data_IF_190489871494
#
_entry.id   IF_190489871494
#
_cell.length_a   1.000
_cell.length_b   1.000
_cell.length_c   1.000
_cell.angle_alpha   90.00
_cell.angle_beta   90.00
_cell.angle_gamma   90.00
#
_symmetry.space_group_name_H-M   'P 1'
#
loop_
_entity.id
_entity.type
_entity.pdbx_description
1 polymer ?
2 non-polymer ?
3 non-polymer ?
4 non-polymer ?
5 non-polymer ?
6 non-polymer ?
7 non-polymer ?
8 water ?
#
# COMPACT_ATOMS: atom_id res chain seq x y z
N UNK A 5 -28.82 -6.51 -5.40
CA UNK A 5 -27.55 -7.23 -5.30
C UNK A 5 -26.43 -6.40 -4.64
N UNK A 6 -25.57 -7.08 -3.84
CA UNK A 6 -24.43 -6.48 -3.15
C UNK A 6 -23.50 -5.72 -4.12
N UNK A 7 -23.12 -6.39 -5.22
CA UNK A 7 -22.27 -5.81 -6.27
C UNK A 7 -20.81 -5.63 -5.90
N UNK A 8 -20.38 -6.24 -4.77
CA UNK A 8 -19.02 -6.16 -4.26
C UNK A 8 -18.04 -6.87 -5.16
N UNK A 9 -18.46 -7.99 -5.78
CA UNK A 9 -17.62 -8.72 -6.71
C UNK A 9 -17.32 -7.91 -7.95
N UNK A 10 -18.29 -7.12 -8.43
CA UNK A 10 -18.08 -6.30 -9.60
C UNK A 10 -17.04 -5.19 -9.38
N UNK A 11 -16.79 -4.78 -8.12
CA UNK A 11 -15.76 -3.79 -7.81
C UNK A 11 -14.40 -4.47 -7.71
N UNK A 12 -14.36 -5.68 -7.13
CA UNK A 12 -13.12 -6.42 -6.97
C UNK A 12 -12.61 -6.95 -8.31
N UNK A 13 -13.47 -7.64 -9.09
CA UNK A 13 -13.17 -8.28 -10.36
C UNK A 13 -12.19 -7.47 -11.26
N UNK A 14 -12.38 -6.15 -11.51
CA UNK A 14 -11.42 -5.43 -12.38
C UNK A 14 -9.99 -5.44 -11.85
N UNK A 15 -9.83 -5.36 -10.51
CA UNK A 15 -8.51 -5.40 -9.86
C UNK A 15 -7.76 -6.74 -10.03
N UNK A 16 -8.47 -7.80 -10.42
CA UNK A 16 -7.97 -9.17 -10.59
C UNK A 16 -7.43 -9.50 -11.98
N UNK A 17 -7.46 -8.54 -12.93
CA UNK A 17 -7.02 -8.79 -14.31
C UNK A 17 -5.56 -9.19 -14.45
N UNK A 18 -4.72 -8.83 -13.46
CA UNK A 18 -3.31 -9.21 -13.47
C UNK A 18 -3.13 -10.74 -13.17
N UNK A 19 -4.19 -11.43 -12.75
CA UNK A 19 -4.14 -12.87 -12.46
C UNK A 19 -4.61 -13.68 -13.69
N UNK A 20 -4.10 -14.91 -13.81
CA UNK A 20 -4.50 -15.84 -14.87
C UNK A 20 -5.97 -16.19 -14.65
N UNK A 21 -6.72 -16.57 -15.72
CA UNK A 21 -8.15 -16.91 -15.52
C UNK A 21 -8.41 -17.96 -14.47
N UNK A 22 -7.52 -18.97 -14.39
CA UNK A 22 -7.65 -20.04 -13.40
C UNK A 22 -7.57 -19.50 -12.00
N UNK A 23 -6.72 -18.49 -11.80
CA UNK A 23 -6.53 -17.83 -10.54
C UNK A 23 -7.71 -16.97 -10.20
N UNK A 24 -8.25 -16.19 -11.16
CA UNK A 24 -9.47 -15.42 -10.90
C UNK A 24 -10.64 -16.35 -10.52
N UNK A 25 -10.67 -17.58 -11.07
CA UNK A 25 -11.70 -18.58 -10.75
C UNK A 25 -11.60 -19.03 -9.30
N UNK A 26 -10.38 -19.16 -8.80
CA UNK A 26 -10.14 -19.53 -7.41
C UNK A 26 -10.59 -18.37 -6.51
N UNK A 27 -10.38 -17.12 -6.92
CA UNK A 27 -10.81 -15.95 -6.18
C UNK A 27 -12.35 -15.79 -6.18
N UNK A 28 -13.04 -16.14 -7.28
CA UNK A 28 -14.50 -16.08 -7.30
C UNK A 28 -15.09 -17.12 -6.36
N UNK A 29 -14.52 -18.34 -6.37
CA UNK A 29 -14.92 -19.43 -5.49
C UNK A 29 -14.74 -19.02 -4.02
N UNK A 30 -13.62 -18.33 -3.70
CA UNK A 30 -13.30 -17.82 -2.38
C UNK A 30 -14.27 -16.74 -1.95
N UNK A 31 -14.62 -15.83 -2.89
CA UNK A 31 -15.58 -14.77 -2.63
C UNK A 31 -16.92 -15.35 -2.25
N UNK A 32 -17.42 -16.32 -3.01
CA UNK A 32 -18.70 -16.94 -2.71
C UNK A 32 -18.69 -17.70 -1.43
N UNK A 33 -17.57 -18.35 -1.12
CA UNK A 33 -17.43 -19.09 0.13
C UNK A 33 -17.53 -18.12 1.30
N UNK A 34 -16.81 -16.98 1.23
CA UNK A 34 -16.83 -15.92 2.24
C UNK A 34 -18.25 -15.37 2.31
N UNK A 35 -18.87 -15.01 1.15
CA UNK A 35 -20.24 -14.50 1.03
C UNK A 35 -21.23 -15.33 1.83
N UNK A 36 -21.14 -16.66 1.70
CA UNK A 36 -21.97 -17.64 2.40
C UNK A 36 -21.65 -17.68 3.87
N UNK A 37 -20.35 -17.81 4.21
CA UNK A 37 -19.93 -17.91 5.59
C UNK A 37 -20.36 -16.70 6.42
N UNK A 38 -20.14 -15.49 5.92
CA UNK A 38 -20.50 -14.27 6.65
C UNK A 38 -21.95 -13.83 6.41
N UNK A 39 -22.83 -14.72 5.91
CA UNK A 39 -24.21 -14.32 5.61
C UNK A 39 -24.97 -13.90 6.85
N UNK A 40 -25.63 -12.75 6.76
CA UNK A 40 -26.41 -12.24 7.88
C UNK A 40 -25.58 -11.50 8.92
N UNK A 41 -24.25 -11.65 8.87
CA UNK A 41 -23.33 -10.98 9.77
C UNK A 41 -23.23 -9.52 9.36
N UNK A 42 -22.97 -8.67 10.33
CA UNK A 42 -22.89 -7.24 10.06
C UNK A 42 -21.67 -6.59 10.67
N UNK A 43 -21.23 -5.53 10.03
CA UNK A 43 -20.16 -4.73 10.56
C UNK A 43 -20.79 -3.60 11.36
N UNK A 44 -20.03 -2.97 12.25
CA UNK A 44 -20.58 -1.90 13.11
C UNK A 44 -20.99 -0.71 12.24
N UNK A 45 -20.59 -0.69 10.98
CA UNK A 45 -21.02 0.33 10.03
C UNK A 45 -22.45 0.11 9.51
N UNK A 46 -23.08 -1.00 9.85
CA UNK A 46 -24.39 -1.35 9.35
C UNK A 46 -24.34 -2.09 8.02
N UNK A 47 -23.15 -2.16 7.42
CA UNK A 47 -22.90 -2.84 6.17
C UNK A 47 -22.75 -4.33 6.44
N UNK A 48 -23.07 -5.20 5.46
CA UNK A 48 -22.92 -6.66 5.69
C UNK A 48 -21.44 -7.01 5.84
N UNK A 49 -21.11 -7.97 6.72
CA UNK A 49 -19.70 -8.28 6.99
C UNK A 49 -18.79 -8.45 5.75
N UNK A 50 -19.29 -9.13 4.71
CA UNK A 50 -18.56 -9.41 3.47
C UNK A 50 -17.91 -8.18 2.88
N UNK A 51 -18.43 -6.97 3.18
CA UNK A 51 -17.87 -5.69 2.75
C UNK A 51 -16.38 -5.57 3.14
N UNK A 52 -16.05 -6.01 4.37
CA UNK A 52 -14.69 -6.02 4.89
C UNK A 52 -13.76 -6.97 4.13
N UNK A 53 -13.95 -8.32 4.07
CA UNK A 53 -12.98 -9.15 3.34
C UNK A 53 -12.90 -8.85 1.85
N UNK A 54 -13.93 -8.22 1.27
CA UNK A 54 -13.87 -7.79 -0.12
C UNK A 54 -12.91 -6.57 -0.20
N UNK A 55 -13.05 -5.61 0.72
CA UNK A 55 -12.15 -4.46 0.78
C UNK A 55 -10.70 -4.89 1.02
N UNK A 56 -10.49 -5.86 1.96
CA UNK A 56 -9.17 -6.41 2.27
C UNK A 56 -8.56 -7.11 1.04
N UNK A 57 -9.37 -7.93 0.30
CA UNK A 57 -8.89 -8.60 -0.92
C UNK A 57 -8.50 -7.53 -1.96
N UNK A 58 -9.35 -6.50 -2.13
CA UNK A 58 -9.14 -5.38 -3.04
C UNK A 58 -7.81 -4.67 -2.77
N UNK A 59 -7.42 -4.51 -1.49
CA UNK A 59 -6.14 -3.87 -1.14
C UNK A 59 -4.98 -4.73 -1.63
N UNK A 60 -5.07 -6.05 -1.43
CA UNK A 60 -4.06 -7.03 -1.84
C UNK A 60 -3.98 -7.13 -3.39
N UNK A 61 -5.11 -6.93 -4.08
CA UNK A 61 -5.16 -6.92 -5.54
C UNK A 61 -4.47 -5.64 -6.07
N UNK A 62 -4.68 -4.52 -5.37
CA UNK A 62 -4.02 -3.27 -5.69
C UNK A 62 -2.52 -3.42 -5.55
N UNK A 63 -2.10 -4.11 -4.49
CA UNK A 63 -0.72 -4.46 -4.23
C UNK A 63 -0.18 -5.57 -5.16
N UNK A 64 -1.04 -6.19 -5.97
CA UNK A 64 -0.71 -7.27 -6.89
C UNK A 64 -0.12 -8.49 -6.22
N UNK A 65 -0.77 -8.93 -5.15
CA UNK A 65 -0.35 -10.12 -4.44
C UNK A 65 -0.79 -11.38 -5.16
N UNK A 66 -0.08 -12.50 -4.94
CA UNK A 66 -0.47 -13.76 -5.59
C UNK A 66 -1.87 -14.21 -5.23
N UNK A 67 -2.48 -15.00 -6.10
CA UNK A 67 -3.84 -15.51 -5.96
C UNK A 67 -4.16 -16.06 -4.57
N UNK A 68 -3.30 -16.92 -4.01
CA UNK A 68 -3.55 -17.46 -2.67
C UNK A 68 -3.69 -16.38 -1.62
N UNK A 69 -2.89 -15.34 -1.71
CA UNK A 69 -2.95 -14.22 -0.79
C UNK A 69 -4.25 -13.43 -0.94
N UNK A 70 -4.67 -13.11 -2.18
CA UNK A 70 -5.93 -12.37 -2.37
C UNK A 70 -7.12 -13.25 -1.97
N UNK A 71 -7.17 -14.54 -2.36
CA UNK A 71 -8.25 -15.43 -1.93
C UNK A 71 -8.29 -15.55 -0.42
N UNK A 72 -7.11 -15.63 0.23
CA UNK A 72 -6.99 -15.66 1.69
C UNK A 72 -7.47 -14.38 2.32
N UNK A 73 -7.38 -13.26 1.61
CA UNK A 73 -7.89 -11.96 2.03
C UNK A 73 -9.40 -11.97 2.12
N UNK A 74 -10.07 -12.72 1.24
CA UNK A 74 -11.52 -12.87 1.31
C UNK A 74 -11.91 -13.83 2.45
N UNK A 75 -11.09 -14.85 2.68
CA UNK A 75 -11.41 -15.87 3.69
C UNK A 75 -10.76 -15.63 5.04
N UNK A 76 -10.04 -14.52 5.22
CA UNK A 76 -9.29 -14.25 6.44
C UNK A 76 -10.13 -14.12 7.71
N UNK A 77 -11.48 -14.08 7.61
CA UNK A 77 -12.32 -13.96 8.81
C UNK A 77 -13.23 -15.17 9.05
N UNK A 78 -13.41 -16.00 8.03
CA UNK A 78 -14.34 -17.16 8.05
C UNK A 78 -14.15 -18.14 9.20
N UNK A 79 -12.93 -18.37 9.64
CA UNK A 79 -12.71 -19.43 10.65
C UNK A 79 -13.39 -19.13 11.97
N UNK A 80 -13.28 -17.92 12.48
CA UNK A 80 -13.77 -17.64 13.84
C UNK A 80 -15.27 -17.49 13.86
N UNK A 81 -15.80 -16.65 13.02
CA UNK A 81 -17.22 -16.33 13.11
C UNK A 81 -18.28 -17.40 12.66
N UNK A 82 -17.97 -18.19 11.63
CA UNK A 82 -18.94 -18.85 10.77
C UNK A 82 -19.07 -20.39 10.75
N UNK A 83 -18.58 -21.09 11.76
CA UNK A 83 -18.67 -22.56 11.75
C UNK A 83 -17.86 -23.17 10.61
N UNK A 84 -16.72 -22.51 10.25
CA UNK A 84 -15.78 -22.99 9.24
C UNK A 84 -14.54 -23.47 9.99
N UNK A 85 -14.11 -24.71 9.75
CA UNK A 85 -12.90 -25.24 10.36
C UNK A 85 -11.73 -25.05 9.39
N UNK A 86 -10.47 -25.03 9.88
CA UNK A 86 -9.33 -24.84 8.95
C UNK A 86 -9.18 -25.97 7.94
N UNK A 87 -9.72 -27.15 8.27
CA UNK A 87 -9.70 -28.35 7.43
C UNK A 87 -10.48 -28.11 6.13
N UNK A 88 -11.58 -27.33 6.21
CA UNK A 88 -12.45 -26.98 5.10
C UNK A 88 -11.74 -26.05 4.13
N UNK A 89 -11.05 -25.02 4.66
CA UNK A 89 -10.30 -24.09 3.83
C UNK A 89 -9.11 -24.79 3.14
N UNK A 90 -8.52 -25.83 3.76
CA UNK A 90 -7.42 -26.57 3.12
C UNK A 90 -7.99 -27.52 2.07
N UNK A 91 -9.12 -28.17 2.39
CA UNK A 91 -9.78 -29.08 1.47
C UNK A 91 -10.28 -28.34 0.24
N UNK A 92 -10.76 -27.09 0.41
CA UNK A 92 -11.34 -26.35 -0.69
C UNK A 92 -10.40 -25.39 -1.40
N UNK A 93 -9.48 -24.75 -0.68
CA UNK A 93 -8.59 -23.77 -1.30
C UNK A 93 -7.09 -24.07 -1.18
N UNK A 94 -6.76 -25.29 -0.79
CA UNK A 94 -5.36 -25.69 -0.61
C UNK A 94 -4.76 -25.29 0.72
N UNK A 95 -3.56 -25.83 1.01
CA UNK A 95 -2.95 -25.54 2.31
C UNK A 95 -2.31 -24.15 2.46
N UNK A 96 -1.93 -23.47 1.36
CA UNK A 96 -1.32 -22.14 1.50
C UNK A 96 -2.39 -21.11 1.89
N UNK A 97 -3.58 -21.17 1.26
CA UNK A 97 -4.70 -20.29 1.64
C UNK A 97 -5.10 -20.55 3.11
N UNK A 98 -5.06 -21.79 3.57
CA UNK A 98 -5.38 -22.03 5.00
C UNK A 98 -4.27 -21.45 5.84
N UNK A 99 -3.05 -21.84 5.52
CA UNK A 99 -1.91 -21.41 6.31
C UNK A 99 -1.98 -19.92 6.64
N UNK A 100 -2.17 -19.09 5.58
CA UNK A 100 -2.29 -17.63 5.62
C UNK A 100 -3.49 -17.17 6.45
N UNK A 101 -4.72 -17.68 6.20
CA UNK A 101 -5.87 -17.18 6.99
C UNK A 101 -5.73 -17.63 8.44
N UNK A 102 -5.15 -18.84 8.71
CA UNK A 102 -4.94 -19.30 10.09
C UNK A 102 -3.91 -18.36 10.76
N UNK A 103 -2.85 -18.04 10.06
CA UNK A 103 -1.83 -17.13 10.57
C UNK A 103 -2.28 -15.71 10.83
N UNK A 104 -3.13 -15.13 9.95
CA UNK A 104 -3.62 -13.76 10.17
C UNK A 104 -4.55 -13.77 11.38
N UNK A 105 -5.40 -14.80 11.51
CA UNK A 105 -6.33 -14.81 12.64
C UNK A 105 -5.65 -15.14 13.97
N UNK A 106 -4.63 -16.00 13.95
CA UNK A 106 -3.95 -16.44 15.15
C UNK A 106 -3.12 -15.34 15.81
N UNK A 107 -2.44 -14.51 15.00
CA UNK A 107 -1.60 -13.45 15.52
C UNK A 107 -2.37 -12.35 16.25
N UNK A 108 -3.61 -12.10 15.82
CA UNK A 108 -4.53 -11.12 16.40
C UNK A 108 -4.66 -11.29 17.92
N UNK A 109 -4.70 -12.55 18.34
CA UNK A 109 -4.82 -13.05 19.70
C UNK A 109 -3.48 -12.98 20.47
N UNK A 110 -2.38 -13.27 19.80
CA UNK A 110 -1.05 -13.23 20.39
C UNK A 110 -0.69 -11.83 20.85
N UNK A 111 -1.11 -10.82 20.09
CA UNK A 111 -0.84 -9.44 20.45
C UNK A 111 -1.64 -9.03 21.69
N UNK A 112 -2.88 -9.58 21.87
CA UNK A 112 -3.74 -9.39 23.05
C UNK A 112 -3.07 -9.97 24.30
N UNK A 113 -2.53 -11.19 24.19
CA UNK A 113 -1.85 -11.88 25.28
C UNK A 113 -0.53 -11.23 25.76
N UNK A 114 0.34 -10.83 24.81
CA UNK A 114 1.68 -10.33 25.03
C UNK A 114 1.81 -9.15 26.01
N UNK A 115 2.57 -9.36 27.11
CA UNK A 115 2.79 -8.35 28.14
C UNK A 115 4.02 -7.44 27.90
N UNK A 116 3.81 -6.32 27.20
CA UNK A 116 4.82 -5.29 26.96
C UNK A 116 4.11 -3.93 26.85
N UNK A 117 4.14 -3.18 27.95
CA UNK A 117 3.47 -1.90 28.08
C UNK A 117 4.34 -0.98 28.93
N UNK A 118 4.65 0.19 28.38
CA UNK A 118 5.53 1.17 29.01
C UNK A 118 6.97 0.69 29.10
N UNK A 119 7.30 -0.36 28.32
CA UNK A 119 8.59 -1.01 28.30
C UNK A 119 9.52 -0.40 27.27
N UNK A 120 10.80 -0.17 27.67
CA UNK A 120 11.84 0.38 26.81
C UNK A 120 12.02 -0.53 25.55
N UNK A 121 11.58 -0.03 24.38
CA UNK A 121 11.61 -0.77 23.11
C UNK A 121 10.68 -1.97 23.11
N UNK A 122 9.44 -1.79 23.61
CA UNK A 122 8.43 -2.86 23.66
C UNK A 122 7.91 -3.22 22.28
N UNK A 123 7.72 -2.21 21.43
CA UNK A 123 7.25 -2.44 20.07
C UNK A 123 8.28 -3.18 19.24
N UNK A 124 9.57 -3.06 19.57
CA UNK A 124 10.62 -3.71 18.82
C UNK A 124 10.52 -5.22 18.99
N UNK A 125 10.33 -5.67 20.25
CA UNK A 125 10.22 -7.09 20.61
C UNK A 125 8.86 -7.74 20.23
N UNK A 126 7.85 -6.89 20.06
CA UNK A 126 6.52 -7.31 19.64
C UNK A 126 6.46 -7.39 18.14
N UNK A 127 7.16 -6.50 17.43
CA UNK A 127 7.23 -6.57 15.99
C UNK A 127 8.00 -7.83 15.59
N UNK A 128 9.11 -8.11 16.30
CA UNK A 128 9.90 -9.30 16.04
C UNK A 128 9.17 -10.58 16.36
N UNK A 129 8.16 -10.52 17.25
CA UNK A 129 7.38 -11.69 17.62
C UNK A 129 6.60 -12.16 16.41
N UNK A 130 5.99 -11.22 15.66
CA UNK A 130 5.23 -11.57 14.47
C UNK A 130 6.22 -12.08 13.42
N UNK A 131 7.32 -11.33 13.19
CA UNK A 131 8.39 -11.71 12.28
C UNK A 131 8.89 -13.15 12.51
N UNK A 132 9.05 -13.54 13.77
CA UNK A 132 9.55 -14.85 14.12
C UNK A 132 8.51 -15.93 13.94
N UNK A 133 7.24 -15.67 14.30
CA UNK A 133 6.22 -16.72 14.23
C UNK A 133 5.68 -16.95 12.83
N UNK A 134 5.64 -15.88 12.02
CA UNK A 134 5.11 -16.00 10.67
C UNK A 134 6.27 -16.05 9.68
N UNK A 135 6.68 -17.28 9.28
CA UNK A 135 7.77 -17.36 8.31
C UNK A 135 7.30 -16.99 6.89
N UNK A 136 6.02 -17.29 6.56
CA UNK A 136 5.47 -16.85 5.28
C UNK A 136 4.98 -15.45 5.47
N UNK A 137 5.72 -14.48 4.95
CA UNK A 137 5.47 -13.05 5.06
C UNK A 137 4.07 -12.66 4.54
N UNK A 138 3.45 -13.46 3.67
CA UNK A 138 2.10 -13.19 3.18
C UNK A 138 1.08 -13.02 4.32
N UNK A 139 1.24 -13.81 5.41
CA UNK A 139 0.43 -13.74 6.64
C UNK A 139 0.46 -12.28 7.19
N UNK A 140 1.67 -11.67 7.22
CA UNK A 140 1.83 -10.32 7.72
C UNK A 140 1.16 -9.35 6.79
N UNK A 141 1.32 -9.53 5.49
CA UNK A 141 0.72 -8.64 4.50
C UNK A 141 -0.78 -8.62 4.59
N UNK A 142 -1.39 -9.80 4.78
CA UNK A 142 -2.85 -9.93 4.95
C UNK A 142 -3.30 -9.22 6.22
N UNK A 143 -2.53 -9.40 7.32
CA UNK A 143 -2.79 -8.71 8.57
C UNK A 143 -2.66 -7.17 8.42
N UNK A 144 -1.72 -6.71 7.58
CA UNK A 144 -1.53 -5.29 7.35
C UNK A 144 -2.68 -4.73 6.55
N UNK A 145 -3.16 -5.50 5.53
CA UNK A 145 -4.29 -5.12 4.67
C UNK A 145 -5.58 -5.07 5.49
N UNK A 146 -5.70 -5.97 6.46
CA UNK A 146 -6.83 -6.05 7.35
C UNK A 146 -6.81 -4.82 8.24
N UNK A 147 -5.65 -4.51 8.86
CA UNK A 147 -5.52 -3.35 9.75
C UNK A 147 -5.76 -2.07 8.99
N UNK A 148 -5.33 -1.99 7.72
CA UNK A 148 -5.56 -0.80 6.91
C UNK A 148 -7.04 -0.58 6.71
N UNK A 149 -7.79 -1.63 6.29
CA UNK A 149 -9.21 -1.45 6.07
C UNK A 149 -9.95 -1.09 7.32
N UNK A 150 -9.56 -1.67 8.46
CA UNK A 150 -10.16 -1.37 9.76
C UNK A 150 -9.98 0.11 10.08
N UNK A 151 -8.81 0.67 9.79
CA UNK A 151 -8.50 2.08 10.01
C UNK A 151 -9.28 2.97 9.06
N UNK A 152 -9.44 2.52 7.82
CA UNK A 152 -10.21 3.24 6.81
C UNK A 152 -11.66 3.44 7.23
N UNK A 153 -12.20 2.50 8.03
CA UNK A 153 -13.56 2.48 8.54
C UNK A 153 -13.57 2.64 10.09
N UNK A 154 -12.66 3.43 10.65
CA UNK A 154 -12.55 3.58 12.11
C UNK A 154 -13.57 4.54 12.73
N UNK A 155 -14.38 5.23 11.92
CA UNK A 155 -15.41 6.14 12.44
C UNK A 155 -16.55 5.41 13.14
N UNK A 156 -16.80 4.14 12.76
CA UNK A 156 -17.85 3.30 13.35
C UNK A 156 -17.32 2.54 14.58
N UNK A 157 -16.46 3.19 15.36
CA UNK A 157 -15.83 2.64 16.55
C UNK A 157 -15.82 3.67 17.66
N UNK A 158 -15.88 3.21 18.92
CA UNK A 158 -15.77 4.17 20.04
C UNK A 158 -14.44 4.94 19.99
N UNK A 159 -14.42 6.21 20.40
CA UNK A 159 -13.14 6.97 20.37
C UNK A 159 -12.02 6.37 21.23
N UNK A 160 -12.38 5.53 22.21
CA UNK A 160 -11.45 4.80 23.06
C UNK A 160 -10.71 3.76 22.18
N UNK A 161 -11.47 2.97 21.39
CA UNK A 161 -10.96 1.96 20.48
C UNK A 161 -10.13 2.64 19.38
N UNK A 162 -10.64 3.77 18.85
CA UNK A 162 -9.99 4.54 17.81
C UNK A 162 -8.53 4.86 18.12
N UNK A 163 -8.22 5.27 19.36
CA UNK A 163 -6.85 5.61 19.76
C UNK A 163 -6.03 4.38 20.13
N UNK A 164 -6.68 3.33 20.63
CA UNK A 164 -6.01 2.08 20.97
C UNK A 164 -5.43 1.45 19.69
N UNK A 165 -6.25 1.42 18.62
CA UNK A 165 -5.93 0.86 17.29
C UNK A 165 -4.90 1.71 16.54
N UNK A 166 -5.07 3.04 16.59
CA UNK A 166 -4.16 3.97 15.94
C UNK A 166 -2.78 3.86 16.52
N UNK A 167 -2.68 3.77 17.86
CA UNK A 167 -1.37 3.68 18.51
C UNK A 167 -0.72 2.35 18.21
N UNK A 168 -1.51 1.28 18.25
CA UNK A 168 -1.00 -0.05 17.98
C UNK A 168 -0.47 -0.16 16.55
N UNK A 169 -1.17 0.47 15.59
CA UNK A 169 -0.74 0.48 14.21
C UNK A 169 0.56 1.26 14.09
N UNK A 170 0.68 2.37 14.84
CA UNK A 170 1.87 3.19 14.84
C UNK A 170 3.09 2.47 15.44
N UNK A 171 2.91 1.61 16.43
CA UNK A 171 4.04 0.88 17.02
C UNK A 171 4.34 -0.42 16.32
N UNK A 172 3.32 -1.15 15.88
CA UNK A 172 3.51 -2.50 15.32
C UNK A 172 3.42 -2.60 13.77
N UNK A 173 2.26 -2.30 13.19
CA UNK A 173 1.97 -2.58 11.80
C UNK A 173 2.61 -1.63 10.79
N UNK A 174 2.62 -0.31 11.07
CA UNK A 174 3.29 0.63 10.17
C UNK A 174 4.80 0.32 10.12
N UNK A 175 5.50 0.05 11.26
CA UNK A 175 6.91 -0.33 11.19
C UNK A 175 7.12 -1.69 10.52
N UNK A 176 6.16 -2.63 10.66
CA UNK A 176 6.25 -3.89 9.94
C UNK A 176 6.13 -3.69 8.40
N UNK A 177 5.24 -2.78 7.92
CA UNK A 177 5.14 -2.46 6.47
C UNK A 177 6.47 -1.84 5.98
N UNK A 178 7.16 -1.06 6.86
CA UNK A 178 8.44 -0.50 6.51
C UNK A 178 9.46 -1.61 6.29
N UNK A 179 9.62 -2.54 7.22
CA UNK A 179 10.53 -3.68 7.13
C UNK A 179 10.26 -4.49 5.85
N UNK A 180 8.99 -4.65 5.49
CA UNK A 180 8.59 -5.42 4.32
C UNK A 180 8.71 -4.66 2.97
N UNK A 181 9.03 -3.37 3.01
CA UNK A 181 9.18 -2.57 1.81
C UNK A 181 7.90 -1.99 1.25
N UNK A 182 6.80 -2.15 1.99
CA UNK A 182 5.47 -1.69 1.61
C UNK A 182 5.22 -0.23 2.01
N UNK A 183 5.99 0.71 1.45
CA UNK A 183 5.87 2.12 1.76
C UNK A 183 4.54 2.79 1.48
N UNK A 184 3.86 2.37 0.41
CA UNK A 184 2.54 2.88 0.02
C UNK A 184 1.53 2.60 1.15
N UNK A 185 1.60 1.36 1.69
CA UNK A 185 0.79 0.83 2.76
C UNK A 185 1.18 1.56 4.05
N UNK A 186 2.49 1.66 4.34
CA UNK A 186 3.06 2.33 5.50
C UNK A 186 2.58 3.77 5.62
N UNK A 187 2.64 4.56 4.55
CA UNK A 187 2.22 5.97 4.56
C UNK A 187 0.78 6.08 5.02
N UNK A 188 -0.09 5.29 4.42
CA UNK A 188 -1.51 5.31 4.69
C UNK A 188 -1.82 4.88 6.09
N UNK A 189 -1.12 3.86 6.60
CA UNK A 189 -1.29 3.40 7.98
C UNK A 189 -0.92 4.52 8.94
N UNK A 190 0.18 5.23 8.66
CA UNK A 190 0.69 6.35 9.45
C UNK A 190 -0.29 7.51 9.47
N UNK A 191 -0.73 7.97 8.31
CA UNK A 191 -1.63 9.12 8.21
C UNK A 191 -2.99 8.84 8.82
N UNK A 192 -3.49 7.62 8.66
CA UNK A 192 -4.76 7.24 9.23
C UNK A 192 -4.62 7.09 10.73
N UNK A 193 -3.46 6.63 11.22
CA UNK A 193 -3.21 6.49 12.66
C UNK A 193 -3.13 7.87 13.30
N UNK A 194 -2.39 8.78 12.65
CA UNK A 194 -2.20 10.16 13.05
C UNK A 194 -3.55 10.87 13.21
N UNK A 195 -4.50 10.58 12.29
CA UNK A 195 -5.83 11.16 12.24
C UNK A 195 -6.59 10.91 13.51
N UNK A 196 -6.60 9.66 13.97
CA UNK A 196 -7.36 9.29 15.13
C UNK A 196 -6.59 9.44 16.42
N UNK A 197 -5.31 9.07 16.46
CA UNK A 197 -4.51 9.21 17.69
C UNK A 197 -4.37 10.67 18.18
N UNK A 198 -3.99 11.60 17.31
CA UNK A 198 -3.89 13.03 17.65
C UNK A 198 -4.84 13.79 16.74
N UNK A 199 -6.14 13.80 17.05
CA UNK A 199 -7.10 14.47 16.16
C UNK A 199 -6.92 15.97 16.08
N UNK A 200 -6.73 16.65 17.22
CA UNK A 200 -6.54 18.09 17.25
C UNK A 200 -5.38 18.57 16.38
N UNK A 201 -4.23 17.86 16.44
CA UNK A 201 -3.06 18.22 15.64
C UNK A 201 -3.21 17.83 14.16
N UNK A 202 -4.03 16.80 13.88
CA UNK A 202 -4.26 16.36 12.51
C UNK A 202 -5.16 17.37 11.81
N UNK A 203 -6.22 17.81 12.48
CA UNK A 203 -7.15 18.76 11.91
C UNK A 203 -6.53 20.14 11.70
N UNK A 204 -5.50 20.50 12.50
CA UNK A 204 -4.83 21.79 12.34
C UNK A 204 -3.85 21.76 11.16
N UNK A 205 -3.08 20.67 11.03
CA UNK A 205 -2.13 20.53 9.95
C UNK A 205 -2.86 20.39 8.63
N UNK A 206 -3.92 19.58 8.59
CA UNK A 206 -4.68 19.38 7.36
C UNK A 206 -5.26 20.69 6.83
N UNK A 207 -5.73 21.57 7.72
CA UNK A 207 -6.31 22.85 7.35
C UNK A 207 -5.31 23.78 6.72
N UNK A 208 -4.06 23.74 7.18
CA UNK A 208 -3.01 24.59 6.63
C UNK A 208 -2.67 24.15 5.21
N UNK A 209 -2.61 22.83 4.98
CA UNK A 209 -2.29 22.28 3.65
C UNK A 209 -3.46 22.51 2.68
N UNK A 210 -4.72 22.43 3.18
CA UNK A 210 -5.90 22.66 2.35
C UNK A 210 -6.06 24.11 1.87
N UNK A 211 -5.16 25.03 2.28
CA UNK A 211 -5.19 26.42 1.86
C UNK A 211 -4.32 26.56 0.58
N UNK A 212 -3.14 25.95 0.59
CA UNK A 212 -2.26 25.94 -0.57
C UNK A 212 -2.56 24.77 -1.53
N UNK A 213 -3.41 23.80 -1.13
CA UNK A 213 -3.77 22.61 -1.92
C UNK A 213 -4.39 22.95 -3.27
N UNK A 214 -5.02 24.13 -3.40
CA UNK A 214 -5.60 24.54 -4.66
C UNK A 214 -4.46 24.82 -5.64
N UNK A 215 -3.48 25.62 -5.23
CA UNK A 215 -2.34 25.96 -6.08
C UNK A 215 -1.32 24.82 -6.28
N UNK A 216 -1.06 24.00 -5.24
CA UNK A 216 -0.08 22.91 -5.31
C UNK A 216 -0.48 21.85 -6.33
N UNK A 217 -1.73 21.37 -6.26
CA UNK A 217 -2.20 20.36 -7.22
C UNK A 217 -2.41 20.96 -8.63
N UNK A 218 -2.55 22.29 -8.72
CA UNK A 218 -2.68 23.01 -10.00
C UNK A 218 -1.33 22.91 -10.70
N UNK A 219 -0.25 23.15 -9.95
CA UNK A 219 1.13 23.09 -10.50
C UNK A 219 1.49 21.63 -10.80
N UNK A 220 1.33 20.77 -9.81
CA UNK A 220 1.67 19.36 -9.98
C UNK A 220 0.99 18.77 -11.21
N UNK A 221 -0.24 19.21 -11.51
CA UNK A 221 -0.98 18.73 -12.66
C UNK A 221 -0.40 19.20 -13.98
N UNK A 222 0.28 20.37 -13.99
CA UNK A 222 0.93 20.86 -15.22
C UNK A 222 2.06 19.89 -15.59
N UNK A 223 2.87 19.51 -14.57
CA UNK A 223 3.98 18.58 -14.68
C UNK A 223 3.50 17.18 -15.02
N UNK A 224 2.37 16.76 -14.44
CA UNK A 224 1.79 15.45 -14.69
C UNK A 224 1.32 15.35 -16.15
N UNK A 225 0.56 16.37 -16.62
CA UNK A 225 0.02 16.41 -17.98
C UNK A 225 1.14 16.39 -19.00
N UNK A 226 2.20 17.13 -18.73
CA UNK A 226 3.34 17.23 -19.61
C UNK A 226 4.12 15.93 -19.67
N UNK A 227 4.38 15.31 -18.52
CA UNK A 227 5.12 14.05 -18.45
C UNK A 227 4.29 12.89 -19.03
N UNK A 228 2.96 12.95 -18.90
CA UNK A 228 2.07 11.94 -19.46
C UNK A 228 2.23 11.92 -20.99
N UNK A 229 2.16 13.11 -21.61
CA UNK A 229 2.25 13.30 -23.06
C UNK A 229 3.58 12.83 -23.60
N UNK A 230 4.65 13.20 -22.93
CA UNK A 230 6.02 12.90 -23.30
C UNK A 230 6.24 11.38 -23.34
N UNK A 231 5.70 10.68 -22.33
CA UNK A 231 5.84 9.23 -22.21
C UNK A 231 4.99 8.52 -23.22
N UNK A 232 3.75 8.99 -23.44
CA UNK A 232 2.82 8.39 -24.39
C UNK A 232 3.30 8.58 -25.85
N UNK A 233 3.90 9.73 -26.17
CA UNK A 233 4.40 9.98 -27.51
C UNK A 233 5.79 9.35 -27.78
N UNK A 234 6.30 8.49 -26.87
CA UNK A 234 7.59 7.83 -27.10
C UNK A 234 7.32 6.43 -27.57
N UNK A 235 7.33 6.24 -28.87
CA UNK A 235 7.02 4.99 -29.56
C UNK A 235 7.75 3.74 -29.02
N UNK A 236 9.07 3.83 -28.76
CA UNK A 236 9.82 2.66 -28.30
C UNK A 236 9.46 2.21 -26.90
N UNK A 237 9.32 3.17 -25.96
CA UNK A 237 8.94 2.91 -24.57
C UNK A 237 7.56 2.23 -24.55
N UNK A 238 6.62 2.73 -25.38
CA UNK A 238 5.28 2.17 -25.48
C UNK A 238 5.25 0.78 -26.12
N UNK A 239 6.25 0.46 -26.96
CA UNK A 239 6.42 -0.84 -27.58
C UNK A 239 6.73 -1.91 -26.52
N UNK A 240 7.44 -1.54 -25.45
CA UNK A 240 7.76 -2.48 -24.37
C UNK A 240 6.84 -2.32 -23.14
N UNK A 241 5.77 -1.52 -23.24
CA UNK A 241 4.90 -1.21 -22.12
C UNK A 241 3.43 -1.57 -22.32
N UNK A 242 2.86 -2.22 -21.33
CA UNK A 242 1.45 -2.61 -21.30
C UNK A 242 0.58 -1.40 -20.87
N UNK A 243 1.07 -0.65 -19.89
CA UNK A 243 0.39 0.53 -19.36
C UNK A 243 1.28 1.34 -18.43
N UNK A 244 0.82 2.53 -18.04
CA UNK A 244 1.60 3.40 -17.17
C UNK A 244 0.72 4.43 -16.49
N UNK A 245 1.18 4.98 -15.37
CA UNK A 245 0.43 6.03 -14.71
C UNK A 245 1.35 7.01 -14.01
N UNK A 246 1.11 8.29 -14.27
CA UNK A 246 1.88 9.41 -13.72
C UNK A 246 0.99 10.13 -12.70
N UNK A 247 1.44 10.20 -11.44
CA UNK A 247 0.66 10.79 -10.34
C UNK A 247 1.50 11.78 -9.49
N UNK A 248 0.83 12.60 -8.70
CA UNK A 248 1.50 13.47 -7.74
C UNK A 248 1.67 12.71 -6.44
N UNK A 249 2.81 12.86 -5.77
CA UNK A 249 3.05 12.15 -4.50
C UNK A 249 2.29 12.84 -3.40
N UNK A 250 1.58 12.07 -2.56
CA UNK A 250 0.81 12.68 -1.47
C UNK A 250 1.70 13.16 -0.33
N UNK A 251 1.27 14.22 0.38
CA UNK A 251 2.03 14.70 1.52
C UNK A 251 1.90 13.67 2.64
N UNK A 252 3.03 13.22 3.20
CA UNK A 252 3.03 12.23 4.28
C UNK A 252 2.85 13.00 5.58
N UNK A 253 1.59 13.31 5.89
CA UNK A 253 1.14 14.09 7.04
C UNK A 253 1.71 13.71 8.37
N UNK A 254 1.85 12.41 8.64
CA UNK A 254 2.41 11.97 9.91
C UNK A 254 3.87 12.37 10.01
N UNK A 255 4.67 12.12 8.95
CA UNK A 255 6.08 12.47 8.86
C UNK A 255 6.31 13.96 8.83
N UNK A 256 5.40 14.72 8.21
CA UNK A 256 5.51 16.16 8.16
C UNK A 256 5.38 16.75 9.57
N UNK A 257 4.38 16.28 10.33
CA UNK A 257 4.17 16.73 11.70
C UNK A 257 5.22 16.16 12.67
N UNK A 258 5.72 14.95 12.39
CA UNK A 258 6.75 14.28 13.17
C UNK A 258 8.05 15.11 13.15
N UNK A 259 8.47 15.59 11.94
CA UNK A 259 9.66 16.43 11.76
C UNK A 259 9.48 17.84 12.32
N UNK A 260 8.24 18.32 12.41
CA UNK A 260 7.95 19.63 12.97
C UNK A 260 8.20 19.59 14.47
N UNK A 261 7.77 18.51 15.16
CA UNK A 261 8.00 18.40 16.59
C UNK A 261 9.50 18.21 16.90
N UNK A 262 10.17 17.32 16.15
CA UNK A 262 11.59 17.03 16.33
C UNK A 262 12.45 18.24 15.98
N UNK A 263 12.35 18.77 14.74
CA UNK A 263 13.16 19.91 14.33
C UNK A 263 12.65 21.28 14.81
N UNK A 264 11.57 21.28 15.61
CA UNK A 264 10.99 22.50 16.17
C UNK A 264 10.57 23.51 15.13
N UNK A 265 10.12 23.03 13.97
CA UNK A 265 9.71 23.89 12.85
C UNK A 265 8.18 24.12 12.80
N UNK A 266 7.74 25.00 11.88
CA UNK A 266 6.34 25.32 11.59
C UNK A 266 6.02 24.75 10.20
N UNK A 267 4.72 24.53 9.87
CA UNK A 267 4.37 24.01 8.53
C UNK A 267 4.79 24.95 7.38
N UNK A 268 4.98 26.25 7.69
CA UNK A 268 5.46 27.26 6.73
C UNK A 268 6.99 27.13 6.57
N UNK A 269 7.71 26.81 7.67
CA UNK A 269 9.17 26.68 7.77
C UNK A 269 9.72 25.41 7.12
N UNK A 270 8.87 24.41 6.84
CA UNK A 270 9.36 23.16 6.24
C UNK A 270 9.21 23.19 4.70
N UNK A 271 10.26 22.74 3.97
CA UNK A 271 10.23 22.79 2.51
C UNK A 271 9.36 21.74 1.86
N UNK A 272 8.37 22.24 1.09
CA UNK A 272 7.43 21.43 0.33
C UNK A 272 8.06 20.98 -1.00
N UNK A 273 8.85 19.88 -1.01
CA UNK A 273 9.41 19.41 -2.27
C UNK A 273 8.33 18.67 -3.04
N UNK A 274 8.00 19.17 -4.23
CA UNK A 274 6.99 18.54 -5.06
C UNK A 274 7.56 17.28 -5.66
N UNK A 275 6.78 16.21 -5.68
CA UNK A 275 7.22 14.95 -6.24
C UNK A 275 6.15 14.34 -7.13
N UNK A 276 6.60 13.65 -8.16
CA UNK A 276 5.73 12.95 -9.09
C UNK A 276 6.22 11.52 -9.19
N UNK A 277 5.32 10.63 -9.56
CA UNK A 277 5.61 9.22 -9.62
C UNK A 277 5.23 8.65 -10.95
N UNK A 278 6.12 7.90 -11.55
CA UNK A 278 5.83 7.20 -12.78
C UNK A 278 5.82 5.73 -12.41
N UNK A 279 4.66 5.09 -12.63
CA UNK A 279 4.49 3.66 -12.39
C UNK A 279 4.39 3.03 -13.77
N UNK A 280 5.21 2.01 -14.02
CA UNK A 280 5.27 1.38 -15.33
C UNK A 280 4.83 -0.09 -15.31
N UNK A 281 3.89 -0.46 -16.15
CA UNK A 281 3.40 -1.83 -16.24
C UNK A 281 3.98 -2.45 -17.53
N UNK A 282 5.13 -3.15 -17.50
CA UNK A 282 5.64 -3.74 -18.76
C UNK A 282 4.75 -4.81 -19.39
N UNK A 283 4.82 -4.92 -20.70
CA UNK A 283 4.09 -5.93 -21.45
C UNK A 283 4.63 -7.33 -21.09
N UNK A 284 3.77 -8.36 -21.10
CA UNK A 284 4.25 -9.73 -20.85
C UNK A 284 5.33 -10.16 -21.83
N UNK A 285 6.50 -10.54 -21.30
CA UNK A 285 7.64 -10.96 -22.11
C UNK A 285 7.69 -12.49 -22.25
N UNK A 286 8.11 -12.98 -23.45
CA UNK A 286 8.15 -14.42 -23.72
C UNK A 286 8.83 -15.34 -22.68
N UNK A 287 9.87 -14.87 -21.97
CA UNK A 287 10.52 -15.69 -20.92
C UNK A 287 10.56 -14.95 -19.58
N UNK A 288 10.82 -15.67 -18.48
CA UNK A 288 10.91 -15.06 -17.16
C UNK A 288 12.13 -14.13 -17.08
N UNK A 289 13.24 -14.50 -17.73
CA UNK A 289 14.47 -13.71 -17.72
C UNK A 289 14.31 -12.42 -18.51
N UNK A 290 13.66 -12.51 -19.66
CA UNK A 290 13.39 -11.35 -20.51
C UNK A 290 12.43 -10.38 -19.85
N UNK A 291 11.51 -10.88 -19.01
CA UNK A 291 10.57 -10.07 -18.26
C UNK A 291 11.31 -9.21 -17.22
N UNK A 292 12.31 -9.83 -16.56
CA UNK A 292 13.14 -9.21 -15.53
C UNK A 292 14.00 -8.09 -16.09
N UNK A 293 14.53 -8.29 -17.29
CA UNK A 293 15.35 -7.29 -17.96
C UNK A 293 14.49 -6.13 -18.37
N UNK A 294 13.30 -6.40 -18.95
CA UNK A 294 12.36 -5.37 -19.38
C UNK A 294 11.98 -4.45 -18.24
N UNK A 295 11.78 -5.02 -17.05
CA UNK A 295 11.43 -4.30 -15.84
C UNK A 295 12.46 -3.21 -15.54
N UNK A 296 13.75 -3.55 -15.62
CA UNK A 296 14.82 -2.59 -15.38
C UNK A 296 14.87 -1.61 -16.57
N UNK A 297 15.13 -2.13 -17.78
CA UNK A 297 15.23 -1.40 -19.04
C UNK A 297 14.19 -0.30 -19.21
N UNK A 298 12.97 -0.51 -18.75
CA UNK A 298 11.88 0.43 -18.97
C UNK A 298 11.99 1.66 -18.03
N UNK A 299 12.56 1.49 -16.84
CA UNK A 299 12.74 2.59 -15.91
C UNK A 299 13.87 3.52 -16.33
N UNK A 300 14.97 2.97 -16.85
CA UNK A 300 16.08 3.80 -17.33
C UNK A 300 15.70 4.52 -18.61
N UNK A 301 14.82 3.93 -19.46
CA UNK A 301 14.26 4.56 -20.65
C UNK A 301 13.50 5.83 -20.20
N UNK A 302 12.63 5.70 -19.17
CA UNK A 302 11.90 6.84 -18.61
C UNK A 302 12.85 7.90 -18.02
N UNK A 303 13.89 7.51 -17.26
CA UNK A 303 14.86 8.46 -16.69
C UNK A 303 15.42 9.41 -17.74
N UNK A 304 15.69 8.85 -18.93
CA UNK A 304 16.23 9.59 -20.05
C UNK A 304 15.24 10.57 -20.60
N UNK A 305 13.99 10.17 -20.74
CA UNK A 305 12.98 11.09 -21.30
C UNK A 305 12.69 12.16 -20.26
N UNK A 306 12.67 11.80 -18.99
CA UNK A 306 12.51 12.82 -17.95
C UNK A 306 13.64 13.85 -18.05
N UNK A 307 14.86 13.40 -18.31
CA UNK A 307 16.01 14.30 -18.47
C UNK A 307 15.99 15.07 -19.78
N UNK A 308 15.26 14.59 -20.78
CA UNK A 308 15.07 15.33 -22.05
C UNK A 308 13.99 16.40 -21.80
N UNK A 309 12.97 16.09 -21.00
CA UNK A 309 11.87 16.98 -20.67
C UNK A 309 12.28 18.09 -19.69
N UNK A 310 12.94 17.74 -18.58
CA UNK A 310 13.37 18.70 -17.57
C UNK A 310 14.84 18.55 -17.25
N UNK A 311 15.51 19.69 -17.04
CA UNK A 311 16.93 19.78 -16.73
C UNK A 311 17.26 19.18 -15.36
N UNK A 312 18.11 18.14 -15.33
CA UNK A 312 18.43 17.51 -14.04
C UNK A 312 19.46 18.21 -13.18
N UNK A 313 19.07 18.44 -11.91
CA UNK A 313 19.93 19.06 -10.88
C UNK A 313 21.09 18.08 -10.62
N UNK A 314 22.35 18.53 -10.71
CA UNK A 314 23.46 17.59 -10.58
C UNK A 314 23.51 16.82 -9.28
N UNK A 315 23.85 15.55 -9.42
CA UNK A 315 24.03 14.58 -8.34
C UNK A 315 22.76 14.12 -7.67
N UNK A 316 21.61 14.26 -8.34
CA UNK A 316 20.33 13.87 -7.74
C UNK A 316 19.72 12.57 -8.29
N UNK A 317 20.48 11.83 -9.11
CA UNK A 317 20.00 10.53 -9.60
C UNK A 317 20.30 9.52 -8.49
N UNK A 318 19.28 8.70 -8.16
CA UNK A 318 19.36 7.69 -7.12
C UNK A 318 18.86 6.39 -7.69
N UNK A 319 19.75 5.40 -7.75
CA UNK A 319 19.43 4.09 -8.33
C UNK A 319 19.27 3.02 -7.29
N UNK A 320 18.01 2.81 -6.88
CA UNK A 320 17.62 1.76 -5.94
C UNK A 320 17.18 0.49 -6.65
N UNK A 321 17.24 0.44 -7.98
CA UNK A 321 16.95 -0.78 -8.73
C UNK A 321 18.28 -1.60 -8.65
N UNK A 322 19.39 -0.95 -9.01
CA UNK A 322 20.73 -1.52 -8.94
C UNK A 322 21.13 -1.80 -7.49
N UNK A 323 20.75 -0.92 -6.58
CA UNK A 323 21.08 -1.07 -5.16
C UNK A 323 19.84 -0.83 -4.27
N UNK A 324 18.95 -1.83 -4.14
CA UNK A 324 17.77 -1.65 -3.28
C UNK A 324 18.12 -1.33 -1.83
N UNK A 325 17.20 -0.63 -1.16
CA UNK A 325 17.33 -0.25 0.24
C UNK A 325 17.31 -1.55 1.10
N UNK A 326 17.72 -1.50 2.39
CA UNK A 326 17.76 -2.75 3.17
C UNK A 326 16.40 -3.50 3.24
N UNK A 327 15.27 -2.76 3.11
CA UNK A 327 13.93 -3.36 3.08
C UNK A 327 13.49 -3.84 1.66
N UNK A 328 14.40 -3.79 0.71
CA UNK A 328 14.20 -4.25 -0.66
C UNK A 328 13.54 -3.24 -1.57
N UNK A 329 13.46 -1.97 -1.12
CA UNK A 329 12.87 -0.87 -1.88
C UNK A 329 13.62 -0.67 -3.17
N UNK A 330 12.91 -0.75 -4.29
CA UNK A 330 13.43 -0.52 -5.62
C UNK A 330 12.63 0.56 -6.31
N UNK A 331 13.35 1.55 -6.78
CA UNK A 331 12.86 2.68 -7.55
C UNK A 331 14.08 3.49 -8.05
N UNK A 332 13.85 4.27 -9.10
CA UNK A 332 14.82 5.21 -9.64
C UNK A 332 14.32 6.61 -9.24
N UNK A 333 15.21 7.52 -8.83
CA UNK A 333 14.79 8.86 -8.45
C UNK A 333 15.66 9.88 -9.11
N UNK A 334 15.08 11.00 -9.54
CA UNK A 334 15.86 12.11 -10.09
C UNK A 334 15.20 13.43 -9.77
N UNK A 335 15.99 14.39 -9.31
CA UNK A 335 15.47 15.70 -9.04
C UNK A 335 15.88 16.56 -10.21
N UNK A 336 14.89 17.21 -10.83
CA UNK A 336 15.03 18.04 -12.02
C UNK A 336 14.51 19.48 -11.76
N UNK A 337 14.73 20.39 -12.71
CA UNK A 337 14.22 21.73 -12.71
C UNK A 337 13.06 21.72 -13.69
N UNK A 338 11.87 21.79 -13.15
CA UNK A 338 10.60 21.79 -13.87
C UNK A 338 9.74 22.96 -13.29
N UNK A 339 8.53 23.20 -13.84
CA UNK A 339 7.61 24.24 -13.36
C UNK A 339 8.23 25.66 -13.32
N UNK A 340 9.12 25.94 -14.27
CA UNK A 340 9.75 27.25 -14.42
C UNK A 340 10.63 27.65 -13.21
N UNK A 341 11.63 26.82 -12.94
CA UNK A 341 12.62 27.09 -11.91
C UNK A 341 12.39 26.42 -10.57
N UNK A 342 11.55 25.39 -10.56
CA UNK A 342 11.23 24.70 -9.33
C UNK A 342 11.77 23.30 -9.28
N UNK A 343 12.24 22.86 -8.11
CA UNK A 343 12.68 21.48 -7.98
C UNK A 343 11.50 20.52 -7.99
N UNK A 344 11.62 19.50 -8.82
CA UNK A 344 10.61 18.49 -8.94
C UNK A 344 11.32 17.17 -8.83
N UNK A 345 10.89 16.37 -7.89
CA UNK A 345 11.45 15.05 -7.66
C UNK A 345 10.61 14.04 -8.45
N UNK A 346 11.25 13.18 -9.25
CA UNK A 346 10.53 12.17 -10.01
C UNK A 346 10.94 10.80 -9.53
N UNK A 347 9.96 10.02 -9.12
CA UNK A 347 10.15 8.66 -8.67
C UNK A 347 9.70 7.79 -9.87
N UNK A 348 10.55 6.87 -10.33
CA UNK A 348 10.23 5.99 -11.47
C UNK A 348 10.38 4.55 -11.02
N UNK A 349 9.34 3.74 -11.17
CA UNK A 349 9.42 2.32 -10.81
C UNK A 349 8.38 1.51 -11.60
N UNK A 350 8.43 0.17 -11.56
CA UNK A 350 7.41 -0.64 -12.24
C UNK A 350 6.17 -0.88 -11.31
N UNK A 351 5.10 -1.56 -11.82
CA UNK A 351 3.91 -1.89 -11.01
C UNK A 351 4.34 -2.88 -9.90
N UNK A 352 5.21 -3.86 -10.25
CA UNK A 352 5.77 -4.87 -9.36
C UNK A 352 6.62 -4.25 -8.22
N UNK A 353 7.33 -3.18 -8.54
CA UNK A 353 8.15 -2.46 -7.58
C UNK A 353 7.31 -1.59 -6.64
N UNK A 354 6.11 -1.16 -7.06
CA UNK A 354 5.27 -0.27 -6.25
C UNK A 354 4.52 -0.97 -5.11
N UNK A 355 5.09 -0.92 -3.89
CA UNK A 355 4.55 -1.58 -2.70
C UNK A 355 4.22 -0.57 -1.59
X LIG B 1 -12.34 -5.04 19.82
X LIG B 1 -11.91 -6.08 18.87
X LIG B 1 -10.71 -6.92 19.32
X LIG B 1 -13.09 -7.10 18.52
X LIG B 1 -14.39 -7.64 19.27
X LIG B 1 -14.16 -9.01 19.81
X LIG B 1 -14.79 -6.57 20.31
X LIG B 1 -15.50 -7.64 18.12
X LIG B 1 -17.09 -7.83 18.01
X LIG B 1 -17.81 -6.73 18.73
X LIG B 1 -17.37 -9.23 18.58
X LIG B 1 -17.37 -7.85 16.50
X LIG B 1 -11.49 -5.42 17.46
X LIG B 1 -12.33 -4.57 16.64
X LIG B 1 -13.14 -5.41 15.70
X LIG B 1 -12.43 -5.91 14.44
X LIG B 1 -11.79 -7.24 14.57
X LIG B 1 -10.55 -7.86 13.66
X LIG B 1 -10.46 -9.31 13.70
X LIG B 1 -10.84 -7.48 12.15
X LIG B 1 -9.13 -7.17 14.08
X LIG B 1 -8.28 -6.85 15.39
X LIG B 1 -8.31 -5.39 15.75
X LIG B 1 -8.90 -7.77 16.49
X LIG B 1 -6.86 -7.36 15.08
X LIG B 1 -13.45 -5.72 13.28
X LIG B 1 -13.67 -6.92 12.55
X LIG B 1 -14.25 -4.64 15.20
X LIG B 1 -14.71 -5.26 14.02
X LIG B 1 -15.54 -4.29 13.28
X LIG B 1 -16.87 -4.43 12.97
X LIG B 1 -17.36 -3.40 12.32
X LIG B 1 -16.28 -2.53 12.19
X LIG B 1 -15.16 -3.06 12.77
X LIG B 1 -13.93 -2.53 12.84
X LIG B 1 -13.85 -1.33 12.25
X LIG B 1 -12.69 -0.67 12.27
X LIG B 1 -14.91 -0.73 11.65
X LIG B 1 -16.18 -1.25 11.56
X LIG B 1 -17.08 -0.63 11.00
X LIG C 1 -2.41 -6.15 24.40
X LIG C 1 -2.64 -5.15 23.42
X LIG C 1 -1.34 -5.74 25.38
X LIG C 1 -1.01 -6.84 26.24
X LIG C 1 -0.09 -5.19 24.74
X LIG C 1 0.48 -6.10 23.80
X LIG D 1 -17.52 -1.98 6.11
X LIG D 1 -17.22 -1.33 7.09
X LIG D 1 -16.49 -2.69 5.63
X LIG E 1 -10.59 -8.86 9.70
X LIG F 1 -14.56 -4.64 21.06
X LIG G 1 -19.72 -21.87 -5.73
X LIG H 1 9.46 1.92 1.99
X LIG I 1 6.58 4.82 -1.48
X LIG J 1 11.26 -4.62 13.25
X LIG K 1 6.89 22.17 -16.76
#
# INVERSE_FOLDING_TARGET
>A
MVGADLGLWNRLEPALAYLAPEERAKVREAYRFAEEAHRGQLRRSGEPYITHPVAVAEILAGLQMDADTVAAGLLHDTLEDCGVAPEELERRFGPTVRRIVEGETKVSKLYKLANLEGEERRAEDLRQMFIAMAEDVRIIIVKLADRLHNLRTLEHMPPEKQKRIAQETLEIYAPLAHRLGMGQLKWELEDLSFRYLHPEAFASLSARIQATQEARERLIQKAIHLLQETLARDELLQSQLQGFEVTGRPKHLYSIWKKMEREGKTLEQIYDLLAVRVILDPKPAPTRESQALREKQVCYHVLGLVHALWQPIPGRVKDYIAVPKPNGYQSLHTTVIALEGLPLEVQIRTREMHR
>B hetero
1 VE8 O17 P2 O9 O10 P3 O16 O15 O11 P4 O14 O13 O12 O8 C7 C6 C5 N1 P O7 O6 O2 P1 O5 O4 O3 C4 O1 O18 C3 N C8 N2 C1 C2 N3 C9 N4 N5 C O
>C hetero
1 GOL C1 O1 C2 O2 C3 O3
>D hetero
1 FMT C O1 O2
>E hetero
1 MN MN
>F hetero
1 MG MG
>G hetero
1 CL CL
>H hetero
1 CL CL
>I hetero
1 CL CL
>J hetero
1 CL CL
>K hetero
1 CL CL
#
